data_IF_415551280050
#
_entry.id   IF_415551280050
#
_cell.length_a   1.000
_cell.length_b   1.000
_cell.length_c   1.000
_cell.angle_alpha   90.00
_cell.angle_beta   90.00
_cell.angle_gamma   90.00
#
_symmetry.space_group_name_H-M   'P 1'
#
loop_
_entity.id
_entity.type
_entity.pdbx_description
1 polymer ?
#
# COMPACT_ATOMS: atom_id res chain seq x y z
N UNK A 1 6.06 -20.21 -0.93
CA UNK A 1 6.36 -19.96 -2.43
C UNK A 1 6.59 -17.90 -2.06
N UNK A 2 7.60 -17.48 -2.02
CA UNK A 2 7.96 -16.19 -1.72
C UNK A 2 7.41 -15.71 -3.04
N UNK A 3 6.34 -15.04 -3.31
CA UNK A 3 5.75 -14.06 -4.45
C UNK A 3 6.74 -12.91 -4.37
N UNK A 4 7.74 -12.89 -5.07
CA UNK A 4 8.77 -11.55 -5.04
C UNK A 4 8.01 -10.60 -5.67
N UNK A 5 7.24 -10.14 -6.18
CA UNK A 5 6.19 -9.60 -7.37
C UNK A 5 5.41 -8.96 -6.08
N UNK A 6 4.61 -9.55 -5.01
CA UNK A 6 3.46 -8.86 -4.26
C UNK A 6 3.91 -7.94 -3.24
N UNK A 7 3.41 -6.83 -3.64
CA UNK A 7 3.66 -5.76 -2.29
C UNK A 7 3.00 -6.59 -0.92
N UNK A 8 3.63 -6.47 -0.08
CA UNK A 8 3.13 -7.08 1.23
C UNK A 8 2.31 -6.49 1.80
N UNK A 9 1.64 -7.09 2.76
CA UNK A 9 0.88 -6.31 3.43
C UNK A 9 1.32 -5.93 4.66
N UNK A 10 1.13 -4.37 5.22
CA UNK A 10 1.71 -3.57 6.14
C UNK A 10 2.80 -2.93 5.61
N UNK A 11 2.68 -2.74 3.62
CA UNK A 11 3.24 -1.81 3.11
C UNK A 11 3.33 -0.54 3.34
N UNK A 12 4.07 0.51 3.44
CA UNK A 12 3.67 1.96 3.43
C UNK A 12 3.87 2.51 1.96
N UNK A 13 2.90 3.35 1.34
CA UNK A 13 2.24 3.99 0.77
C UNK A 13 2.04 5.52 0.81
N UNK A 14 2.76 6.29 -0.26
CA UNK A 14 2.50 7.75 -0.42
C UNK A 14 1.41 8.17 -1.38
N UNK A 15 0.23 8.86 -1.10
CA UNK A 15 -0.75 8.71 -1.64
C UNK A 15 -0.22 10.28 -2.48
N UNK A 16 -0.51 10.59 -3.84
CA UNK A 16 0.08 11.27 -5.14
C UNK A 16 -0.69 12.62 -4.52
N UNK A 17 -1.93 12.92 -4.54
CA UNK A 17 -3.10 13.70 -4.00
C UNK A 17 -2.92 14.41 -2.96
N UNK A 18 -2.22 13.99 -1.84
CA UNK A 18 -2.34 14.40 -0.63
C UNK A 18 -0.56 14.46 -0.11
N UNK A 19 -0.06 13.67 -0.81
CA UNK A 19 1.21 13.32 -0.35
C UNK A 19 1.33 12.99 1.40
N UNK A 20 -0.25 11.82 1.76
CA UNK A 20 -0.32 11.32 3.12
C UNK A 20 -0.22 9.75 2.83
N UNK A 21 0.73 9.52 3.81
CA UNK A 21 1.56 8.32 4.11
C UNK A 21 0.28 7.54 4.98
N UNK A 22 0.10 6.33 3.63
CA UNK A 22 -1.08 5.02 4.20
C UNK A 22 -0.44 3.69 4.47
N UNK A 23 -0.82 2.62 5.07
CA UNK A 23 -0.22 1.73 5.01
C UNK A 23 -1.63 0.77 4.58
N UNK A 24 -0.81 -0.65 3.55
CA UNK A 24 -1.59 -1.40 3.10
C UNK A 24 -2.24 -2.38 4.17
N UNK A 25 -3.05 -2.40 3.49
CA UNK A 25 -4.27 -3.36 4.93
C UNK A 25 -4.65 -4.67 3.91
N UNK A 26 -4.91 -4.42 2.85
CA UNK A 26 -5.43 -5.57 1.67
C UNK A 26 -5.56 -4.86 0.30
N UNK A 27 -5.28 -6.36 -0.41
CA UNK A 27 -5.74 -6.24 -2.15
C UNK A 27 -6.38 -6.78 -2.52
N UNK A 28 -7.74 -5.37 -3.15
CA UNK A 28 -8.95 -6.01 -3.81
C UNK A 28 -8.54 -6.40 -5.11
N UNK A 29 -9.05 -7.23 -5.53
CA UNK A 29 -8.87 -7.94 -7.03
C UNK A 29 -10.41 -7.57 -7.36
N UNK A 30 -9.72 -6.75 -8.74
CA UNK A 30 -11.12 -6.05 -9.77
C UNK A 30 -11.88 -5.29 -9.52
N UNK A 31 -12.13 -3.97 -9.47
CA UNK A 31 -11.01 -3.29 -10.13
C UNK A 31 -9.39 -2.89 -9.05
N UNK A 32 -8.41 -3.27 -9.18
CA UNK A 32 -7.52 -3.78 -8.37
C UNK A 32 -7.28 -2.39 -7.81
N UNK A 33 -7.35 -2.16 -6.47
CA UNK A 33 -7.21 -1.46 -5.19
C UNK A 33 -6.70 -2.00 -4.22
N UNK A 34 -5.84 -0.89 -3.41
CA UNK A 34 -5.37 -1.11 -2.09
C UNK A 34 -6.27 -0.32 -1.31
N UNK A 35 -6.59 -1.28 -0.38
CA UNK A 35 -7.29 -0.98 0.81
C UNK A 35 -6.46 -0.15 1.67
N UNK A 36 -6.35 0.74 2.48
CA UNK A 36 -5.24 1.23 3.19
C UNK A 36 -5.57 1.95 4.35
N UNK A 37 -4.79 2.05 5.47
CA UNK A 37 -5.45 2.40 6.42
C UNK A 37 -4.41 3.18 6.91
N UNK A 38 -4.88 4.76 7.18
CA UNK A 38 -3.79 5.79 7.92
C UNK A 38 -3.48 6.04 9.30
N UNK A 39 -2.83 6.87 9.86
CA UNK A 39 -2.35 7.12 11.28
C UNK A 39 -3.67 7.00 12.53
N UNK A 40 -4.47 7.21 11.65
CA UNK A 40 -5.53 7.47 12.72
C UNK A 40 -6.62 6.30 12.78
N UNK A 41 -6.07 5.06 11.68
CA UNK A 41 -7.14 4.11 11.80
C UNK A 41 -8.53 3.80 11.09
N UNK A 42 -8.02 5.41 9.99
CA UNK A 42 -9.46 5.49 8.59
C UNK A 42 -9.35 4.34 7.79
N UNK A 43 -10.19 3.51 7.15
CA UNK A 43 -9.78 3.09 5.98
C UNK A 43 -10.51 3.44 4.48
N UNK A 44 -9.14 3.70 3.71
CA UNK A 44 -9.37 4.25 2.41
C UNK A 44 -8.73 2.86 1.52
N UNK A 45 -9.50 3.63 0.10
CA UNK A 45 -8.67 2.75 -1.10
C UNK A 45 -8.53 3.47 -2.35
N UNK A 46 -7.16 3.16 -2.45
CA UNK A 46 -6.68 3.57 -3.63
C UNK A 46 -6.31 3.06 -4.55
N UNK A 47 -6.05 3.23 -5.92
CA UNK A 47 -5.94 2.53 -7.19
C UNK A 47 -4.28 2.01 -7.17
N UNK A 48 -3.88 1.55 -8.13
CA UNK A 48 -2.30 1.24 -8.00
C UNK A 48 -1.73 2.53 -8.64
N UNK A 49 -2.66 3.55 -9.44
CA UNK A 49 -1.67 4.77 -9.95
C UNK A 49 -2.14 5.84 -8.97
N UNK A 50 -2.38 6.10 -8.18
CA UNK A 50 -2.71 7.15 -7.18
C UNK A 50 -2.07 6.95 -6.06
N UNK A 51 -1.26 6.10 -5.52
CA UNK A 51 -0.10 5.59 -4.55
C UNK A 51 0.91 5.65 -5.31
N UNK A 52 2.78 5.93 -4.72
CA UNK A 52 3.42 5.40 -4.61
C UNK A 52 4.10 4.47 -3.67
N UNK A 53 4.81 3.47 -3.62
CA UNK A 53 5.67 2.51 -2.75
C UNK A 53 6.63 3.42 -1.67
N UNK A 54 6.90 3.40 -0.48
CA UNK A 54 7.80 4.22 0.27
C UNK A 54 8.55 3.10 0.52
N UNK A 55 8.06 2.08 1.46
CA UNK A 55 9.20 1.64 2.09
C UNK A 55 8.34 -0.08 1.87
N UNK A 56 8.96 -0.75 0.61
CA UNK A 56 9.31 -2.05 0.61
C UNK A 56 10.31 -2.50 1.73
N UNK A 57 9.99 -3.43 2.16
CA UNK A 57 10.95 -3.98 3.09
C UNK A 57 11.82 -4.66 2.70
N UNK A 58 13.02 -3.95 2.44
CA UNK A 58 14.24 -4.32 2.54
C UNK A 58 14.95 -4.67 3.34
N UNK A 59 14.48 -5.81 3.51
CA UNK A 59 15.81 -6.91 3.86
C UNK A 59 16.80 -7.19 3.59
N UNK A 60 17.91 -6.55 3.79
CA UNK A 60 19.09 -6.14 3.51
C UNK A 60 19.61 -8.03 4.38
N UNK A 61 19.93 -8.57 3.32
CA UNK A 61 20.78 -9.54 3.70
C UNK A 61 20.84 -10.85 2.61
#
# INVERSE_FOLDING_TARGET
MNILTQIPIGAKFKVKKSDELVTLVEICFYPTRYKTTNDSGKINYFRTHEVDLVESAENSD
#
